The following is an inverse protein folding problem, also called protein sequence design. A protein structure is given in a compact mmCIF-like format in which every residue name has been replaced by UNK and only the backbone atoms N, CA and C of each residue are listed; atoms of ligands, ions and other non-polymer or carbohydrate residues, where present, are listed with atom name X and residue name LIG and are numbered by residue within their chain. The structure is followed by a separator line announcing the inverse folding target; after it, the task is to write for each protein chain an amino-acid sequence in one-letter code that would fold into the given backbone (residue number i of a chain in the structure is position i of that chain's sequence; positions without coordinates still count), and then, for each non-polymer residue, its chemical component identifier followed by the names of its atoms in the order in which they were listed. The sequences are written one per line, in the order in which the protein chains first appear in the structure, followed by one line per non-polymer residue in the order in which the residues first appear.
data_IF_068087689500
#
_entry.id   IF_068087689500
#
_cell.length_a   1.000
_cell.length_b   1.000
_cell.length_c   1.000
_cell.angle_alpha   90.00
_cell.angle_beta   90.00
_cell.angle_gamma   90.00
#
_symmetry.space_group_name_H-M   'P 1'
#
loop_
_entity.id
_entity.type
_entity.pdbx_description
1 polymer ?
#
# COMPACT_ATOMS: atom_id res chain seq x y z
N UNK A 1 6.40 6.49 12.41
CA UNK A 1 6.29 7.19 10.53
C UNK A 1 6.55 8.46 10.47
N UNK A 2 7.30 8.31 9.26
CA UNK A 2 8.54 9.61 9.40
C UNK A 2 8.19 10.55 7.99
N UNK A 3 8.59 11.54 7.88
CA UNK A 3 8.29 12.64 6.63
C UNK A 3 9.82 12.98 6.02
N UNK A 4 10.13 13.02 5.00
CA UNK A 4 11.04 13.62 4.41
C UNK A 4 10.90 14.19 3.43
N UNK A 5 11.46 15.31 3.86
CA UNK A 5 11.04 16.62 2.39
C UNK A 5 12.61 16.98 1.85
N UNK A 6 12.57 17.12 0.56
CA UNK A 6 13.92 17.29 0.15
C UNK A 6 13.96 16.96 -1.61
N UNK A 7 15.19 17.42 -2.26
CA UNK A 7 15.23 17.40 -4.14
C UNK A 7 15.38 16.14 -4.24
N UNK A 8 14.99 15.49 -5.23
CA UNK A 8 15.01 13.98 -5.84
C UNK A 8 16.39 14.27 -6.41
N UNK A 9 17.54 13.01 -6.13
CA UNK A 9 18.76 12.65 -6.71
C UNK A 9 18.46 11.28 -6.65
N UNK A 10 19.05 10.78 -8.25
CA UNK A 10 20.19 9.42 -8.48
C UNK A 10 18.19 8.60 -9.11
N UNK A 11 17.14 9.20 -9.20
CA UNK A 11 15.91 8.47 -9.63
C UNK A 11 15.95 7.46 -10.78
N UNK A 12 15.80 6.60 -10.50
CA UNK A 12 15.21 5.70 -11.11
C UNK A 12 13.90 4.82 -10.63
N UNK A 13 13.30 4.89 -12.20
CA UNK A 13 11.67 4.02 -12.43
C UNK A 13 12.24 2.72 -12.91
N UNK A 14 11.40 1.92 -12.09
CA UNK A 14 11.25 0.06 -12.32
C UNK A 14 9.39 -0.14 -12.36
N UNK A 15 9.59 -0.89 -13.01
CA UNK A 15 8.47 -2.50 -13.28
C UNK A 15 8.64 -3.21 -12.69
N UNK A 16 7.84 -3.52 -11.77
CA UNK A 16 7.54 -5.17 -11.09
C UNK A 16 5.95 -5.30 -11.70
N UNK A 17 5.96 -6.71 -12.48
CA UNK A 17 4.79 -7.48 -13.39
C UNK A 17 4.93 -8.52 -12.18
N UNK A 18 3.38 -8.67 -12.04
CA UNK A 18 2.80 -9.77 -11.06
C UNK A 18 2.08 -10.64 -11.90
N UNK A 19 2.58 -11.83 -12.51
CA UNK A 19 1.60 -12.50 -13.26
C UNK A 19 0.64 -13.21 -12.00
N UNK A 20 -1.25 -13.34 -12.04
CA UNK A 20 -1.93 -13.74 -11.35
C UNK A 20 -2.00 -15.59 -11.70
N UNK A 21 -2.20 -15.87 -10.33
CA UNK A 21 -1.78 -17.94 -10.59
C UNK A 21 -3.08 -18.23 -11.03
N UNK A 22 -3.55 -18.33 -12.40
CA UNK A 22 -4.66 -19.40 -13.38
C UNK A 22 -4.24 -19.06 -15.03
N UNK A 23 -4.70 -20.51 -15.28
CA UNK A 23 -4.57 -20.15 -16.59
C UNK A 23 -5.77 -19.35 -17.76
N UNK A 24 -5.55 -19.47 -18.64
CA UNK A 24 -6.10 -18.88 -19.76
C UNK A 24 -6.53 -17.00 -19.50
N UNK A 25 -6.90 -16.68 -18.70
CA UNK A 25 -7.17 -15.30 -18.71
C UNK A 25 -5.63 -14.33 -17.30
N UNK A 26 -4.64 -14.60 -17.55
CA UNK A 26 -3.93 -14.07 -16.41
C UNK A 26 -3.58 -12.57 -16.29
N UNK A 27 -4.62 -11.63 -15.13
CA UNK A 27 -4.47 -10.67 -15.37
C UNK A 27 -2.92 -10.28 -14.48
N UNK A 28 -2.26 -9.36 -14.94
CA UNK A 28 -1.13 -8.36 -15.40
C UNK A 28 -1.23 -7.80 -14.43
N UNK A 29 -0.74 -7.88 -12.98
CA UNK A 29 -0.96 -6.40 -12.30
C UNK A 29 0.53 -5.59 -12.59
N UNK A 30 0.50 -3.98 -13.09
CA UNK A 30 1.85 -3.57 -12.75
C UNK A 30 1.84 -2.39 -12.11
N UNK A 31 3.15 -2.57 -11.03
CA UNK A 31 3.25 -2.01 -10.20
C UNK A 31 4.66 -1.09 -10.76
N UNK A 32 4.72 0.31 -10.75
CA UNK A 32 5.43 1.16 -10.89
C UNK A 32 5.85 1.40 -9.36
N UNK A 33 7.43 1.33 -9.75
CA UNK A 33 8.24 1.68 -8.98
C UNK A 33 9.31 2.32 -8.72
N UNK A 34 9.30 3.74 -8.08
CA UNK A 34 10.27 4.69 -8.20
C UNK A 34 11.58 4.87 -7.04
N UNK A 35 12.88 4.83 -7.44
CA UNK A 35 13.72 4.46 -6.62
C UNK A 35 14.86 5.69 -6.48
N UNK A 36 14.30 6.42 -5.38
CA UNK A 36 15.10 7.90 -5.35
C UNK A 36 16.24 7.98 -3.75
N UNK A 37 17.14 9.03 -4.12
CA UNK A 37 17.82 10.07 -2.97
C UNK A 37 17.27 10.92 -2.66
N UNK A 38 16.79 11.19 -1.55
CA UNK A 38 16.41 12.07 -0.83
C UNK A 38 16.98 12.81 0.16
N UNK A 39 17.98 13.68 0.84
CA UNK A 39 19.12 13.75 1.90
C UNK A 39 19.55 12.99 2.32
N UNK A 40 20.25 12.46 1.29
CA UNK A 40 20.80 10.98 1.55
C UNK A 40 20.49 9.66 1.64
N UNK A 41 19.05 9.98 1.67
CA UNK A 41 18.47 8.28 2.18
C UNK A 41 17.85 7.87 1.20
N UNK A 42 17.82 6.65 0.93
CA UNK A 42 17.41 5.88 -0.38
C UNK A 42 15.81 5.78 -0.10
N UNK A 43 14.49 6.13 -0.72
CA UNK A 43 13.52 6.37 -1.20
C UNK A 43 13.51 5.54 -2.27
N UNK A 44 11.96 4.20 -1.69
CA UNK A 44 11.34 3.49 -2.16
C UNK A 44 9.54 3.90 -2.30
N UNK A 45 9.11 4.60 -3.73
CA UNK A 45 7.93 4.60 -3.82
C UNK A 45 6.98 3.31 -4.85
N UNK A 46 6.06 3.33 -3.99
CA UNK A 46 5.67 2.40 -4.95
C UNK A 46 4.08 2.84 -5.44
N UNK A 47 4.04 2.68 -6.73
CA UNK A 47 1.95 3.43 -6.97
C UNK A 47 1.99 2.03 -8.59
N UNK A 48 0.63 2.04 -8.78
CA UNK A 48 -0.09 1.51 -9.47
C UNK A 48 -0.20 2.22 -11.03
N UNK A 49 0.19 3.66 -11.07
CA UNK A 49 0.39 4.29 -12.16
C UNK A 49 1.94 4.65 -12.39
N UNK A 50 2.09 5.15 -13.38
CA UNK A 50 3.55 6.13 -13.39
C UNK A 50 3.47 7.09 -12.58
N UNK A 51 4.66 7.18 -11.55
CA UNK A 51 5.30 8.39 -11.11
C UNK A 51 5.81 9.18 -11.55
N UNK A 52 5.67 10.43 -11.68
CA UNK A 52 6.07 12.02 -12.40
C UNK A 52 6.45 12.29 -11.36
N UNK A 53 8.07 11.94 -11.37
CA UNK A 53 9.31 12.42 -10.52
C UNK A 53 10.36 12.04 -11.65
N UNK A 54 11.31 13.50 -11.56
CA UNK A 54 12.30 13.77 -12.04
C UNK A 54 13.30 14.02 -11.09
N UNK A 55 14.47 14.02 -11.64
CA UNK A 55 16.13 14.25 -10.88
C UNK A 55 16.04 16.01 -10.54
N UNK A 56 16.27 16.66 -9.39
CA UNK A 56 15.89 17.96 -9.10
C UNK A 56 14.46 18.07 -8.45
N UNK A 57 13.81 17.95 -9.28
CA UNK A 57 12.15 17.93 -8.04
C UNK A 57 12.22 17.85 -6.41
N UNK A 58 11.57 18.86 -5.92
CA UNK A 58 11.31 19.16 -4.76
C UNK A 58 9.90 18.19 -4.29
N UNK A 59 10.23 17.11 -3.34
CA UNK A 59 9.44 16.12 -2.85
C UNK A 59 8.74 16.26 -1.39
N UNK A 60 8.08 15.95 -0.64
CA UNK A 60 7.85 15.71 0.34
C UNK A 60 6.93 13.99 0.11
N UNK A 61 7.88 13.30 1.20
CA UNK A 61 7.41 11.94 1.25
C UNK A 61 7.38 11.50 2.68
N UNK A 62 5.86 10.63 2.60
CA UNK A 62 5.57 10.04 4.14
C UNK A 62 5.79 8.41 4.11
N UNK A 63 6.49 7.99 5.29
CA UNK A 63 6.42 6.32 5.26
C UNK A 63 7.19 6.19 6.18
N UNK A 64 7.91 4.50 5.88
CA UNK A 64 8.41 4.12 7.29
C UNK A 64 9.74 3.58 6.46
N UNK A 65 10.78 3.53 7.57
CA UNK A 65 12.16 3.09 7.59
C UNK A 65 11.82 1.45 7.79
N UNK A 66 12.50 0.97 7.12
CA UNK A 66 13.06 -0.39 7.47
C UNK A 66 13.91 -0.59 8.11
N UNK A 67 14.67 -1.77 8.42
CA UNK A 67 15.94 -2.02 9.10
C UNK A 67 17.47 -1.99 8.36
N UNK A 68 17.25 -1.95 7.46
CA UNK A 68 18.09 -1.56 6.29
C UNK A 68 18.56 -0.06 5.89
N UNK A 69 17.64 0.62 6.90
CA UNK A 69 17.74 1.96 5.87
C UNK A 69 16.97 2.34 4.91
N UNK A 70 16.16 1.62 3.87
CA UNK A 70 15.49 2.52 3.27
C UNK A 70 14.09 2.56 3.39
N UNK A 71 13.89 3.82 2.86
CA UNK A 71 12.66 4.69 3.51
C UNK A 71 11.32 3.88 2.29
N UNK A 72 10.58 3.28 3.04
CA UNK A 72 9.34 2.59 1.84
C UNK A 72 8.14 3.78 2.50
N UNK A 73 8.13 4.80 1.01
CA UNK A 73 7.38 5.90 0.97
C UNK A 73 5.60 5.01 1.08
N UNK A 74 4.97 5.70 1.81
CA UNK A 74 3.30 5.37 1.57
C UNK A 74 2.58 6.34 0.73
N UNK A 75 2.57 7.39 0.61
CA UNK A 75 2.52 8.95 0.32
C UNK A 75 3.70 9.67 -0.29
N UNK A 76 3.24 10.49 -1.16
CA UNK A 76 4.36 11.56 -1.86
C UNK A 76 3.66 12.58 -2.62
N UNK A 77 4.11 13.72 -2.13
CA UNK A 77 3.96 15.10 -3.24
C UNK A 77 5.16 15.59 -4.07
N UNK A 78 4.90 16.01 -5.10
CA UNK A 78 5.66 16.59 -5.93
C UNK A 78 5.54 18.26 -6.50
N UNK A 79 6.23 19.10 -5.02
CA UNK A 79 5.55 20.54 -5.01
C UNK A 79 6.33 21.08 -6.53
N UNK A 80 7.47 20.66 -7.14
CA UNK A 80 7.72 20.85 -8.64
C UNK A 80 7.01 20.66 -9.90
N UNK A 81 6.11 19.72 -9.07
CA UNK A 81 4.79 19.48 -10.57
C UNK A 81 3.56 19.29 -10.09
N UNK A 82 3.09 19.45 -8.90
CA UNK A 82 1.76 19.55 -8.23
C UNK A 82 1.51 17.67 -8.41
N UNK A 83 1.93 16.81 -8.40
CA UNK A 83 1.17 15.76 -8.57
C UNK A 83 1.64 15.49 -7.17
N UNK A 84 0.68 14.38 -7.09
CA UNK A 84 0.21 13.38 -6.07
C UNK A 84 0.20 11.85 -5.69
N UNK A 85 0.79 11.15 -4.96
CA UNK A 85 0.38 9.88 -5.12
C UNK A 85 0.54 8.99 -3.93
N UNK A 86 0.04 7.86 -3.79
CA UNK A 86 -0.20 6.84 -2.52
C UNK A 86 -0.59 5.61 -2.76
N UNK A 87 0.39 4.71 -1.83
CA UNK A 87 0.49 3.20 -1.89
C UNK A 87 -1.05 2.71 -2.01
N UNK A 88 -2.00 3.43 -2.67
CA UNK A 88 -3.18 2.58 -2.69
C UNK A 88 -4.39 2.47 -1.59
N UNK A 89 -4.41 3.75 -1.08
CA UNK A 89 -5.63 3.93 0.00
C UNK A 89 -6.77 2.96 -0.22
N UNK A 90 -7.31 3.74 -1.39
CA UNK A 90 -8.84 3.36 -1.81
C UNK A 90 -8.82 1.80 -1.40
N UNK A 91 -7.76 0.94 -2.21
CA UNK A 91 -7.93 -0.77 -1.94
C UNK A 91 -7.86 -0.98 -0.71
N UNK A 92 -7.14 -0.14 0.55
CA UNK A 92 -6.88 -0.64 1.33
C UNK A 92 -8.39 -0.78 2.48
N UNK A 93 -9.23 0.61 2.04
CA UNK A 93 -10.32 1.87 2.71
C UNK A 93 -11.68 0.12 2.01
N UNK A 94 -11.55 -0.16 0.51
CA UNK A 94 -12.49 -1.19 0.23
C UNK A 94 -12.30 -1.99 1.00
N UNK A 95 -11.22 -3.07 0.75
CA UNK A 95 -10.65 -4.96 1.04
C UNK A 95 -10.82 -4.86 2.52
N UNK A 96 -10.57 -3.74 3.20
CA UNK A 96 -10.88 -4.19 4.88
C UNK A 96 -11.99 -4.91 5.35
N UNK A 97 -13.14 -3.83 5.27
CA UNK A 97 -14.53 -4.32 5.23
C UNK A 97 -15.37 -5.32 4.22
N UNK A 98 -14.73 -5.60 3.36
CA UNK A 98 -15.32 -6.42 2.36
C UNK A 98 -14.77 -8.05 3.19
N UNK A 99 -13.24 -7.90 3.79
CA UNK A 99 -13.19 -9.26 4.22
C UNK A 99 -13.77 -9.46 5.45
N UNK A 100 -13.80 -8.16 6.29
CA UNK A 100 -14.26 -8.46 7.78
C UNK A 100 -15.38 -8.82 7.63
N UNK A 101 -16.67 -8.44 6.34
CA UNK A 101 -18.33 -9.04 6.40
C UNK A 101 -17.93 -10.04 5.81
N UNK A 102 -16.97 -10.53 4.72
CA UNK A 102 -17.00 -11.58 4.05
C UNK A 102 -17.13 -12.75 5.45
N UNK A 103 -15.96 -12.63 6.54
CA UNK A 103 -15.47 -13.40 7.67
C UNK A 103 -16.62 -13.37 8.24
N UNK A 104 -17.38 -12.08 8.74
CA UNK A 104 -18.86 -12.67 9.27
C UNK A 104 -19.86 -13.38 8.67
N UNK A 105 -20.05 -12.93 7.44
CA UNK A 105 -20.83 -14.22 6.95
C UNK A 105 -20.45 -15.52 7.01
N UNK A 106 -19.27 -16.01 6.64
CA UNK A 106 -18.95 -17.35 6.66
C UNK A 106 -19.19 -17.63 8.09
N UNK A 107 -19.01 -17.26 8.74
CA UNK A 107 -19.05 -17.11 11.12
C UNK A 107 -20.81 -17.46 10.72
N UNK A 108 -21.57 -17.01 10.24
CA UNK A 108 -23.05 -17.45 10.52
C UNK A 108 -23.24 -18.55 9.84
N UNK A 109 -23.48 -18.14 8.13
CA UNK A 109 -23.29 -18.92 7.20
C UNK A 109 -23.39 -20.46 7.64
N UNK A 110 -22.06 -20.30 7.98
CA UNK A 110 -22.06 -22.41 8.22
C UNK A 110 -21.52 -22.50 9.97
N UNK A 111 -22.50 -21.73 10.96
CA UNK A 111 -22.84 -22.13 12.34
C UNK A 111 -23.55 -23.32 12.08
N UNK A 112 -22.73 -24.26 12.69
CA UNK A 112 -23.49 -25.61 13.10
C UNK A 112 -22.46 -26.84 12.15
N UNK A 113 -22.00 -26.89 10.82
CA UNK A 113 -21.89 -27.27 9.72
C UNK A 113 -20.09 -27.49 10.29
N UNK A 114 -20.26 -28.84 10.61
CA UNK A 114 -18.84 -29.83 11.26
C UNK A 114 -18.48 -30.88 10.51
N UNK A 115 -17.06 -31.00 10.40
CA UNK A 115 -16.56 -32.33 9.53
C UNK A 115 -15.70 -32.89 11.03
N UNK A 116 -15.87 -34.17 10.94
CA UNK A 116 -15.67 -34.93 12.55
C UNK A 116 -15.63 -34.11 13.56
N UNK A 117 -16.78 -33.66 13.91
CA UNK A 117 -16.82 -32.60 15.02
C UNK A 117 -15.81 -31.26 15.26
N UNK A 118 -15.25 -31.28 13.54
CA UNK A 118 -14.38 -30.03 13.60
C UNK A 118 -15.12 -28.67 13.01
N UNK A 119 -15.77 -27.91 13.67
CA UNK A 119 -16.43 -26.64 12.76
C UNK A 119 -15.58 -26.11 11.68
N UNK A 120 -16.54 -26.32 10.40
CA UNK A 120 -15.51 -26.16 9.00
C UNK A 120 -15.74 -24.38 9.11
N UNK A 121 -16.29 -23.45 9.43
CA UNK A 121 -16.17 -22.32 9.76
C UNK A 121 -15.37 -21.64 9.90
N UNK A 122 -14.54 -22.01 11.13
CA UNK A 122 -13.29 -21.14 11.91
C UNK A 122 -12.03 -20.85 10.99
N UNK A 123 -11.85 -21.77 9.98
CA UNK A 123 -10.55 -21.72 9.24
C UNK A 123 -10.73 -20.75 8.47
N UNK A 124 -11.59 -20.17 7.74
CA UNK A 124 -11.55 -19.45 6.46
C UNK A 124 -12.35 -18.39 6.97
N UNK A 125 -13.14 -17.88 7.94
CA UNK A 125 -13.61 -17.31 9.08
C UNK A 125 -12.16 -16.29 9.71
N UNK A 126 -11.50 -17.06 10.57
CA UNK A 126 -10.60 -16.35 10.71
C UNK A 126 -9.21 -15.98 9.87
N UNK A 127 -8.70 -16.52 8.61
CA UNK A 127 -8.16 -16.37 7.56
C UNK A 127 -8.52 -14.68 7.25
N UNK A 128 -9.89 -15.00 6.48
CA UNK A 128 -10.42 -13.40 6.11
C UNK A 128 -10.11 -12.47 7.20
N UNK A 129 -11.15 -12.64 8.47
CA UNK A 129 -10.66 -11.35 8.87
C UNK A 129 -9.11 -10.65 9.68
N UNK A 130 -8.31 -12.34 9.55
CA UNK A 130 -6.56 -11.63 9.67
C UNK A 130 -6.33 -10.83 8.06
N UNK A 131 -6.77 -11.26 7.21
CA UNK A 131 -6.53 -10.40 5.99
C UNK A 131 -6.77 -9.16 6.20
N UNK A 132 -8.42 -9.13 6.44
CA UNK A 132 -9.40 -7.81 6.75
C UNK A 132 -9.08 -6.87 7.74
N UNK A 133 -7.85 -7.37 8.66
CA UNK A 133 -7.47 -6.74 9.92
C UNK A 133 -6.14 -5.84 9.44
N UNK A 134 -5.14 -6.91 8.56
CA UNK A 134 -4.03 -5.94 7.56
C UNK A 134 -4.53 -5.31 6.75
N UNK A 135 -5.05 -5.24 6.08
CA UNK A 135 -5.70 -4.35 5.36
C UNK A 135 -6.20 -2.86 5.99
N UNK A 136 -6.97 -3.07 7.25
CA UNK A 136 -7.37 -1.78 7.76
C UNK A 136 -6.15 -1.05 8.67
N UNK A 137 -5.16 -1.86 9.02
CA UNK A 137 -4.52 -1.05 9.45
C UNK A 137 -3.18 -0.60 8.56
N UNK A 138 -3.23 -1.28 7.06
CA UNK A 138 -2.25 -0.49 6.37
C UNK A 138 -2.89 0.33 5.70
N UNK A 139 -4.12 0.61 5.51
CA UNK A 139 -4.57 2.06 5.20
C UNK A 139 -5.00 2.55 6.28
N UNK A 140 -4.93 2.06 7.46
CA UNK A 140 -4.87 3.80 8.47
C UNK A 140 -3.51 4.06 8.09
N UNK A 141 -2.06 3.43 7.93
CA UNK A 141 -0.79 3.68 7.27
C UNK A 141 -0.80 4.91 6.77
N UNK A 142 -1.34 4.20 5.37
CA UNK A 142 -0.92 4.76 4.30
C UNK A 142 -2.25 6.36 4.69
N UNK A 143 -3.36 6.28 4.82
CA UNK A 143 -3.92 7.44 5.33
C UNK A 143 -3.19 8.59 6.14
N UNK A 144 -2.98 8.25 7.21
CA UNK A 144 -1.69 9.14 7.74
C UNK A 144 -0.74 9.80 6.78
N UNK A 145 0.00 8.99 6.53
CA UNK A 145 0.97 9.38 5.26
C UNK A 145 0.39 10.78 4.52
N UNK A 146 -1.13 10.12 3.32
CA UNK A 146 -1.36 11.34 2.91
C UNK A 146 -1.69 12.81 3.40
N UNK A 147 -2.36 12.17 5.03
CA UNK A 147 -2.80 13.44 5.73
C UNK A 147 -1.38 14.43 6.29
N UNK A 148 -0.06 13.61 6.01
CA UNK A 148 0.88 14.41 6.78
C UNK A 148 1.64 14.98 5.01
N UNK A 149 1.54 14.73 4.25
CA UNK A 149 1.81 15.00 3.38
C UNK A 149 1.21 16.09 2.51
N UNK A 150 -0.25 16.19 2.60
CA UNK A 150 -1.11 17.29 2.39
C UNK A 150 -0.65 18.72 2.87
N UNK A 151 -0.51 18.22 4.71
CA UNK A 151 -0.31 19.04 5.28
C UNK A 151 0.50 20.04 4.97
N UNK A 152 2.17 19.47 4.70
CA UNK A 152 3.38 19.69 4.42
C UNK A 152 3.35 20.47 2.77
N UNK A 153 2.53 19.74 2.28
CA UNK A 153 2.52 21.18 0.68
C UNK A 153 1.52 21.93 0.52
N UNK A 154 0.87 22.14 1.69
CA UNK A 154 0.41 23.31 1.62
C UNK A 154 1.05 24.48 2.47
N UNK A 155 1.92 24.21 2.64
CA UNK A 155 3.30 25.50 3.37
C UNK A 155 4.12 25.89 2.44
#
# INVERSE_FOLDING_TARGET
MELVRGKAAKVRHTLQMGRGAGDRHSNVSTTHICLLQLQERTVSLHARHPLIVNEGDQLVIAGRSDRQGLLRGFAHANLSTGTRGDDGLWQHIIAAPVCLAAAGFIWGAMAGVSINGVPLHWLPSLLLAGVGIYFAVRGAQVWQAVQRVGQESAR
#
